data_IF_607680971030
#
_entry.id   IF_607680971030
#
_cell.length_a   1.000
_cell.length_b   1.000
_cell.length_c   1.000
_cell.angle_alpha   90.00
_cell.angle_beta   90.00
_cell.angle_gamma   90.00
#
_symmetry.space_group_name_H-M   'P 1'
#
loop_
_entity.id
_entity.type
_entity.pdbx_description
1 polymer ?
#
# COMPACT_ATOMS: atom_id res chain seq x y z
N UNK A 1 -0.38 -16.81 -16.63
CA UNK A 1 -0.34 -16.87 -15.51
C UNK A 1 -0.98 -14.72 -14.90
N UNK A 2 -2.52 -15.26 -14.17
CA UNK A 2 -3.03 -14.01 -14.32
C UNK A 2 -2.61 -13.53 -12.78
N UNK A 3 -1.67 -12.66 -12.80
CA UNK A 3 -1.16 -11.80 -11.96
C UNK A 3 -2.40 -11.24 -11.39
N UNK A 4 -3.44 -11.93 -10.32
CA UNK A 4 -4.52 -10.88 -9.86
C UNK A 4 -4.56 -10.40 -8.61
N UNK A 5 -3.31 -10.54 -8.16
CA UNK A 5 -2.62 -11.05 -6.68
C UNK A 5 -1.46 -10.28 -5.94
N UNK A 6 -1.42 -8.51 -6.38
CA UNK A 6 -0.37 -7.86 -5.81
C UNK A 6 -0.75 -6.64 -4.79
N UNK A 7 -1.91 -6.75 -4.58
CA UNK A 7 -2.29 -5.16 -4.32
C UNK A 7 -2.12 -5.48 -2.68
N UNK A 8 -1.98 -4.71 -1.56
CA UNK A 8 -2.24 -5.17 -0.55
C UNK A 8 -3.97 -4.66 -0.08
N UNK A 9 -4.16 -5.23 1.38
CA UNK A 9 -6.18 -4.97 1.20
C UNK A 9 -5.76 -3.79 2.21
N UNK A 10 -7.20 -3.05 1.71
CA UNK A 10 -6.94 -2.00 2.37
C UNK A 10 -7.46 -2.45 4.10
N UNK A 11 -6.84 -1.44 5.11
CA UNK A 11 -6.85 -2.10 6.14
C UNK A 11 -5.28 -2.80 6.15
N UNK A 12 -4.50 -3.47 5.64
CA UNK A 12 -3.50 -3.55 5.90
C UNK A 12 -2.39 -3.10 6.47
N UNK A 13 -1.60 -3.15 7.31
CA UNK A 13 0.04 -2.51 7.69
C UNK A 13 0.92 -2.71 6.84
N UNK A 14 1.83 -1.80 6.68
CA UNK A 14 2.71 -1.73 4.89
C UNK A 14 3.89 -0.52 5.97
N UNK A 15 4.95 -0.69 5.30
CA UNK A 15 5.91 -0.13 5.84
C UNK A 15 6.24 0.55 3.94
N UNK A 16 6.16 2.07 4.60
CA UNK A 16 7.05 2.19 2.90
C UNK A 16 7.92 3.12 3.34
N UNK A 17 8.80 4.02 2.31
CA UNK A 17 10.11 4.89 2.87
C UNK A 17 9.66 5.61 3.73
N UNK A 18 8.63 6.71 3.96
CA UNK A 18 8.38 7.36 4.70
C UNK A 18 7.65 6.89 6.31
N UNK A 19 7.61 5.89 6.22
CA UNK A 19 7.57 5.39 7.31
C UNK A 19 6.22 4.05 7.57
N UNK A 20 5.87 3.84 8.51
CA UNK A 20 4.64 2.88 8.61
C UNK A 20 2.64 3.33 8.42
N UNK A 21 2.54 3.00 7.42
CA UNK A 21 1.21 3.49 7.06
C UNK A 21 0.07 2.47 6.76
N UNK A 22 -1.37 2.76 6.61
CA UNK A 22 -2.17 1.71 6.10
C UNK A 22 -2.98 1.93 4.94
N UNK A 23 -3.41 0.38 4.13
CA UNK A 23 -3.67 0.55 3.00
C UNK A 23 -4.65 1.41 3.31
N UNK A 24 -5.30 2.00 2.52
CA UNK A 24 -6.68 2.79 2.03
C UNK A 24 -7.00 2.66 0.84
N UNK A 25 -6.91 2.40 -0.28
CA UNK A 25 -6.95 1.75 -1.29
C UNK A 25 -5.92 1.49 -2.17
N UNK A 26 -6.68 0.86 -3.36
CA UNK A 26 -4.81 0.04 -4.32
C UNK A 26 -5.46 0.25 -5.91
N UNK A 27 -4.80 0.82 -6.64
CA UNK A 27 -4.54 1.41 -8.05
C UNK A 27 -4.02 0.12 -8.50
N UNK A 28 -4.49 -1.09 -9.42
CA UNK A 28 -4.08 -2.04 -9.98
C UNK A 28 -3.90 -1.44 -11.39
N UNK A 29 -4.46 -0.67 -12.49
CA UNK A 29 -3.65 0.13 -13.31
C UNK A 29 -2.42 0.85 -13.33
N UNK A 30 -2.10 1.09 -12.47
CA UNK A 30 -0.64 1.90 -11.83
C UNK A 30 0.30 1.23 -11.01
N UNK A 31 -0.13 -0.07 -10.51
CA UNK A 31 0.61 -0.41 -9.70
C UNK A 31 0.90 0.36 -8.26
N UNK A 32 -0.10 1.16 -8.21
CA UNK A 32 -0.01 2.11 -6.96
C UNK A 32 -0.27 1.59 -5.57
N UNK A 33 -0.81 1.68 -4.25
CA UNK A 33 -1.46 2.10 -3.49
C UNK A 33 -1.94 3.17 -2.42
N UNK A 34 -2.88 3.64 -2.29
CA UNK A 34 -2.91 4.93 -1.50
C UNK A 34 -2.70 4.22 0.07
N UNK A 35 -2.06 4.86 0.66
CA UNK A 35 -2.16 4.51 1.90
C UNK A 35 -2.10 6.01 3.11
N UNK A 36 -2.14 5.80 3.83
CA UNK A 36 -2.71 7.03 5.07
C UNK A 36 -1.47 6.51 6.40
N UNK A 37 -0.79 7.45 6.55
CA UNK A 37 0.29 7.84 7.29
C UNK A 37 -0.08 7.66 8.90
N UNK A 38 0.16 7.69 9.95
CA UNK A 38 0.16 7.72 11.34
C UNK A 38 -0.43 9.29 11.43
N UNK A 39 0.63 9.86 10.32
CA UNK A 39 -0.04 11.59 10.74
C UNK A 39 -1.21 12.24 10.26
N UNK A 40 -2.17 10.82 9.93
CA UNK A 40 -3.37 11.46 9.09
C UNK A 40 -2.87 11.89 7.78
N UNK A 41 -1.60 11.82 7.08
CA UNK A 41 -1.54 12.27 5.71
C UNK A 41 -1.73 11.22 4.69
N UNK A 42 -2.07 11.25 3.73
CA UNK A 42 -2.52 10.70 2.54
C UNK A 42 -2.17 10.33 1.30
N UNK A 43 -0.88 9.28 0.97
CA UNK A 43 0.17 9.15 0.01
C UNK A 43 -0.22 7.82 -0.67
N UNK A 44 0.24 8.37 -1.99
CA UNK A 44 0.17 7.51 -3.13
C UNK A 44 1.54 7.05 -3.05
N UNK A 45 2.06 5.65 -3.11
CA UNK A 45 2.96 4.89 -3.20
C UNK A 45 3.23 3.74 -4.67
N UNK A 46 4.19 3.61 -5.15
CA UNK A 46 3.98 2.24 -5.91
C UNK A 46 4.21 0.94 -4.81
N UNK A 47 3.82 0.05 -5.69
CA UNK A 47 3.77 -1.20 -4.99
C UNK A 47 5.00 -2.02 -4.85
N UNK A 48 6.03 -1.12 -5.65
CA UNK A 48 7.44 -1.91 -5.52
C UNK A 48 8.39 -0.85 -4.28
N UNK A 49 8.28 0.19 -3.67
CA UNK A 49 8.45 0.65 -2.52
C UNK A 49 7.53 0.01 -0.81
N UNK A 50 6.48 -1.33 -1.15
CA UNK A 50 5.69 -1.18 -0.22
C UNK A 50 5.89 -2.31 0.16
N UNK A 51 6.06 -2.82 1.47
CA UNK A 51 6.20 -4.06 1.72
C UNK A 51 5.21 -4.47 3.67
N UNK A 52 4.64 -5.36 2.96
CA UNK A 52 3.56 -5.70 3.79
C UNK A 52 4.07 -6.12 5.27
N UNK A 53 3.68 -6.06 6.61
CA UNK A 53 3.96 -5.99 7.47
C UNK A 53 3.31 -7.55 8.30
N UNK A 54 2.12 -7.29 8.43
CA UNK A 54 0.59 -8.33 8.62
C UNK A 54 0.41 -8.87 7.52
N UNK A 55 0.36 -10.29 7.73
CA UNK A 55 0.41 -11.24 6.62
C UNK A 55 -1.05 -12.42 7.80
#
# INVERSE_FOLDING_TARGET
>A
RVMKEILPKEGQRVSIPMGIASVVGGNPLKETVLVELESGARVEVPLSEVTIIDR
#
